data_IF_466108521122
#
_entry.id   IF_466108521122
#
_cell.length_a   1.000
_cell.length_b   1.000
_cell.length_c   1.000
_cell.angle_alpha   90.00
_cell.angle_beta   90.00
_cell.angle_gamma   90.00
#
_symmetry.space_group_name_H-M   'P 1'
#
loop_
_entity.id
_entity.type
_entity.pdbx_description
1 polymer ?
2 non-polymer ?
3 non-polymer ?
4 non-polymer ?
5 water ?
#
# COMPACT_ATOMS: atom_id res chain seq x y z
N UNK A 14 15.42 14.59 2.95
CA UNK A 14 15.81 14.11 1.59
C UNK A 14 15.79 12.60 1.46
N UNK A 15 15.72 12.11 0.22
CA UNK A 15 15.74 10.68 -0.06
C UNK A 15 17.02 10.07 0.49
N UNK A 16 16.90 8.87 1.01
CA UNK A 16 18.02 8.08 1.45
C UNK A 16 18.10 6.84 0.60
N UNK A 17 19.19 6.69 -0.13
CA UNK A 17 19.46 5.47 -0.86
C UNK A 17 20.04 4.46 0.11
N UNK A 18 19.48 3.26 0.12
CA UNK A 18 19.91 2.22 1.05
C UNK A 18 19.86 0.95 0.23
N UNK A 19 21.05 0.48 -0.15
CA UNK A 19 21.19 -0.53 -1.18
C UNK A 19 20.44 -0.07 -2.41
N UNK A 20 19.56 -0.93 -2.92
CA UNK A 20 18.83 -0.66 -4.13
C UNK A 20 17.45 -0.06 -3.86
N UNK A 21 17.19 0.35 -2.61
CA UNK A 21 15.91 0.92 -2.21
C UNK A 21 16.10 2.39 -1.87
N UNK A 22 14.99 3.11 -1.80
CA UNK A 22 14.98 4.51 -1.40
C UNK A 22 13.97 4.69 -0.28
N UNK A 23 14.36 5.47 0.73
CA UNK A 23 13.51 5.77 1.87
C UNK A 23 13.36 7.27 1.98
N UNK A 24 12.17 7.74 2.32
CA UNK A 24 11.87 9.17 2.45
C UNK A 24 10.99 9.40 3.65
N UNK A 25 11.43 10.24 4.58
CA UNK A 25 10.59 10.58 5.73
C UNK A 25 9.47 11.52 5.29
N UNK A 26 8.24 11.17 5.65
CA UNK A 26 7.05 11.97 5.33
C UNK A 26 6.46 12.72 6.51
N UNK A 27 6.69 12.23 7.72
CA UNK A 27 6.18 12.82 8.95
C UNK A 27 7.08 12.31 10.07
N UNK A 28 6.93 12.84 11.29
CA UNK A 28 7.83 12.39 12.38
C UNK A 28 7.93 10.87 12.58
N UNK A 29 6.83 10.18 12.37
CA UNK A 29 6.76 8.73 12.59
C UNK A 29 6.41 7.95 11.31
N UNK A 30 6.56 8.55 10.13
CA UNK A 30 6.15 7.89 8.88
C UNK A 30 7.21 8.07 7.81
N UNK A 31 7.56 6.96 7.17
CA UNK A 31 8.50 6.93 6.06
C UNK A 31 7.91 6.17 4.89
N UNK A 32 8.30 6.57 3.68
CA UNK A 32 7.95 5.86 2.46
C UNK A 32 9.13 4.99 2.06
N UNK A 33 8.86 3.72 1.74
CA UNK A 33 9.85 2.82 1.14
C UNK A 33 9.58 2.71 -0.34
N UNK A 34 10.64 2.63 -1.14
CA UNK A 34 10.53 2.49 -2.58
C UNK A 34 11.50 1.42 -3.05
N UNK A 35 10.98 0.52 -3.89
CA UNK A 35 11.75 -0.56 -4.48
C UNK A 35 11.42 -0.64 -5.97
N UNK A 36 12.29 -1.34 -6.72
CA UNK A 36 12.23 -1.32 -8.17
C UNK A 36 12.28 -2.72 -8.74
N UNK A 37 11.52 -2.94 -9.82
CA UNK A 37 11.60 -4.21 -10.56
C UNK A 37 11.56 -3.92 -12.04
N UNK A 38 12.44 -4.55 -12.79
CA UNK A 38 12.36 -4.49 -14.25
C UNK A 38 11.10 -5.16 -14.76
N UNK A 39 10.34 -4.44 -15.59
CA UNK A 39 9.22 -5.05 -16.27
C UNK A 39 9.62 -4.95 -17.74
N UNK A 40 10.13 -6.07 -18.32
CA UNK A 40 10.71 -6.01 -19.66
C UNK A 40 9.78 -5.30 -20.66
N UNK A 41 10.25 -4.20 -21.23
CA UNK A 41 9.44 -3.35 -22.11
C UNK A 41 8.73 -2.16 -21.45
N UNK A 42 8.84 -2.06 -20.13
CA UNK A 42 8.33 -0.91 -19.36
C UNK A 42 9.39 -0.22 -18.50
N UNK A 43 10.60 -0.79 -18.38
CA UNK A 43 11.66 -0.22 -17.56
C UNK A 43 11.59 -0.71 -16.13
N UNK A 44 12.36 -0.03 -15.28
CA UNK A 44 12.46 -0.39 -13.87
C UNK A 44 11.41 0.36 -13.09
N UNK A 45 10.36 -0.35 -12.67
CA UNK A 45 9.15 0.26 -12.12
C UNK A 45 9.27 0.42 -10.62
N UNK A 46 9.11 1.66 -10.15
CA UNK A 46 9.12 1.96 -8.73
C UNK A 46 7.79 1.56 -8.10
N UNK A 47 7.87 1.07 -6.86
CA UNK A 47 6.67 0.87 -6.04
C UNK A 47 6.95 1.38 -4.64
N UNK A 48 5.99 2.13 -4.10
CA UNK A 48 6.08 2.70 -2.76
C UNK A 48 5.18 2.00 -1.76
N UNK A 49 5.68 1.88 -0.54
CA UNK A 49 4.88 1.53 0.61
C UNK A 49 5.24 2.41 1.80
N UNK A 50 4.76 2.05 2.99
CA UNK A 50 4.95 2.88 4.17
C UNK A 50 5.51 2.11 5.35
N UNK A 51 6.16 2.87 6.22
CA UNK A 51 6.68 2.40 7.49
C UNK A 51 6.20 3.41 8.54
N UNK A 52 5.59 2.91 9.62
CA UNK A 52 5.01 3.79 10.65
C UNK A 52 5.54 3.36 12.00
N UNK A 53 6.10 4.31 12.76
CA UNK A 53 6.42 4.01 14.16
C UNK A 53 5.20 4.38 15.03
N UNK A 54 4.75 3.41 15.81
CA UNK A 54 3.66 3.61 16.76
C UNK A 54 4.21 3.29 18.14
N UNK A 55 4.70 4.32 18.84
CA UNK A 55 5.32 4.12 20.14
C UNK A 55 6.55 3.23 20.02
N UNK A 56 6.52 2.09 20.72
CA UNK A 56 7.64 1.15 20.74
C UNK A 56 7.63 0.06 19.69
N UNK A 57 6.84 0.23 18.63
CA UNK A 57 6.80 -0.78 17.58
C UNK A 57 6.67 -0.10 16.23
N UNK A 58 6.94 -0.89 15.19
CA UNK A 58 6.87 -0.44 13.81
C UNK A 58 5.81 -1.25 13.06
N UNK A 59 5.11 -0.56 12.17
CA UNK A 59 4.06 -1.15 11.34
C UNK A 59 4.44 -0.91 9.89
N UNK A 60 4.26 -1.91 9.03
CA UNK A 60 4.62 -1.78 7.61
C UNK A 60 3.38 -1.91 6.75
N UNK A 61 3.29 -1.06 5.72
CA UNK A 61 2.27 -1.17 4.70
C UNK A 61 2.99 -1.50 3.38
N UNK A 62 2.67 -2.69 2.87
CA UNK A 62 3.20 -3.28 1.64
C UNK A 62 4.61 -3.79 1.76
N UNK A 63 4.86 -4.93 1.12
CA UNK A 63 6.22 -5.38 0.96
C UNK A 63 6.90 -4.59 -0.16
N UNK A 64 8.17 -4.89 -0.39
CA UNK A 64 8.83 -4.53 -1.66
C UNK A 64 8.48 -5.60 -2.72
N UNK A 65 9.00 -5.44 -3.93
CA UNK A 65 8.72 -6.40 -4.97
C UNK A 65 9.23 -7.81 -4.65
N UNK A 66 10.35 -7.92 -3.94
CA UNK A 66 10.98 -9.21 -3.73
C UNK A 66 11.25 -9.46 -2.26
N UNK A 67 11.49 -10.73 -1.94
CA UNK A 67 11.92 -11.11 -0.60
C UNK A 67 13.23 -10.41 -0.22
N UNK A 68 14.23 -10.40 -1.10
CA UNK A 68 15.49 -9.77 -0.76
C UNK A 68 15.31 -8.28 -0.48
N UNK A 69 14.51 -7.61 -1.30
CA UNK A 69 14.27 -6.18 -1.09
C UNK A 69 13.51 -5.95 0.22
N UNK A 70 12.59 -6.85 0.55
CA UNK A 70 11.81 -6.71 1.77
C UNK A 70 12.69 -6.92 3.00
N UNK A 71 13.60 -7.89 2.94
CA UNK A 71 14.59 -8.03 4.01
C UNK A 71 15.42 -6.75 4.16
N UNK A 72 15.73 -6.06 3.05
CA UNK A 72 16.41 -4.76 3.12
C UNK A 72 15.58 -3.69 3.80
N UNK A 73 14.27 -3.67 3.58
CA UNK A 73 13.40 -2.77 4.34
C UNK A 73 13.57 -3.05 5.83
N UNK A 74 13.55 -4.32 6.23
CA UNK A 74 13.68 -4.66 7.63
C UNK A 74 15.05 -4.26 8.18
N UNK A 75 16.10 -4.37 7.37
CA UNK A 75 17.44 -3.92 7.75
C UNK A 75 17.47 -2.41 7.96
N UNK A 76 16.85 -1.66 7.05
CA UNK A 76 16.75 -0.21 7.21
C UNK A 76 16.02 0.12 8.51
N UNK A 77 14.92 -0.57 8.79
CA UNK A 77 14.16 -0.33 10.02
C UNK A 77 15.05 -0.58 11.23
N UNK A 78 15.81 -1.67 11.22
CA UNK A 78 16.69 -1.98 12.34
C UNK A 78 17.71 -0.86 12.58
N UNK A 79 18.29 -0.34 11.49
CA UNK A 79 19.30 0.70 11.61
C UNK A 79 18.74 2.08 11.97
N UNK A 80 17.60 2.44 11.39
CA UNK A 80 17.08 3.80 11.51
C UNK A 80 16.03 3.98 12.60
N UNK A 81 15.37 2.90 13.01
CA UNK A 81 14.35 2.95 14.06
C UNK A 81 14.71 2.06 15.23
N UNK A 82 15.14 0.83 14.96
CA UNK A 82 15.60 -0.10 16.00
C UNK A 82 14.51 -0.42 17.02
N UNK A 83 13.33 -0.74 16.49
CA UNK A 83 12.22 -1.25 17.28
C UNK A 83 11.62 -2.41 16.51
N UNK A 84 10.94 -3.33 17.20
CA UNK A 84 10.34 -4.47 16.52
C UNK A 84 9.23 -4.10 15.56
N UNK A 85 9.13 -4.87 14.48
CA UNK A 85 8.06 -4.70 13.51
C UNK A 85 6.91 -5.59 13.96
N UNK A 86 5.83 -4.98 14.44
CA UNK A 86 4.72 -5.74 15.01
C UNK A 86 3.84 -6.41 13.97
N UNK A 87 3.66 -5.79 12.82
CA UNK A 87 2.77 -6.32 11.80
C UNK A 87 3.02 -5.61 10.49
N UNK A 88 2.56 -6.27 9.44
CA UNK A 88 2.50 -5.68 8.10
C UNK A 88 1.13 -5.94 7.52
N UNK A 89 0.65 -4.97 6.77
CA UNK A 89 -0.58 -5.11 6.00
C UNK A 89 -0.23 -4.85 4.54
N UNK A 90 -0.77 -5.68 3.64
CA UNK A 90 -0.48 -5.56 2.21
C UNK A 90 -1.77 -5.28 1.49
N UNK A 91 -1.69 -4.49 0.41
CA UNK A 91 -2.89 -3.83 -0.10
C UNK A 91 -3.53 -4.44 -1.34
N UNK A 92 -2.91 -5.46 -1.96
CA UNK A 92 -3.57 -6.37 -2.91
C UNK A 92 -2.57 -7.41 -3.36
N UNK A 93 -3.06 -8.41 -4.08
CA UNK A 93 -2.25 -9.56 -4.48
C UNK A 93 -1.55 -9.36 -5.82
N UNK A 94 -0.75 -8.31 -5.90
CA UNK A 94 0.25 -8.16 -6.96
C UNK A 94 1.64 -8.10 -6.33
N UNK A 95 2.65 -8.39 -7.15
CA UNK A 95 4.00 -8.56 -6.64
C UNK A 95 4.57 -7.35 -5.94
N UNK A 96 4.23 -6.14 -6.43
CA UNK A 96 4.76 -4.96 -5.79
C UNK A 96 4.33 -4.79 -4.35
N UNK A 97 3.17 -5.34 -3.99
CA UNK A 97 2.61 -5.21 -2.66
C UNK A 97 2.81 -6.43 -1.78
N UNK A 98 2.91 -7.61 -2.39
CA UNK A 98 2.95 -8.89 -1.66
C UNK A 98 4.12 -9.77 -2.02
N UNK A 99 5.01 -9.31 -2.90
CA UNK A 99 6.10 -10.15 -3.35
C UNK A 99 7.09 -10.57 -2.28
N UNK A 100 7.16 -9.82 -1.18
CA UNK A 100 8.09 -10.11 -0.12
C UNK A 100 7.51 -10.75 1.12
N UNK A 101 6.35 -11.39 0.98
CA UNK A 101 5.68 -11.99 2.13
C UNK A 101 6.58 -12.98 2.87
N UNK A 102 7.30 -13.83 2.12
CA UNK A 102 8.15 -14.82 2.80
C UNK A 102 9.21 -14.15 3.68
N UNK A 103 9.77 -13.01 3.26
CA UNK A 103 10.73 -12.31 4.09
C UNK A 103 10.11 -11.83 5.39
N UNK A 104 8.88 -11.35 5.34
CA UNK A 104 8.19 -10.95 6.57
C UNK A 104 7.98 -12.14 7.48
N UNK A 105 7.57 -13.27 6.92
CA UNK A 105 7.36 -14.46 7.73
C UNK A 105 8.65 -14.99 8.32
N UNK A 106 9.72 -14.97 7.54
CA UNK A 106 11.03 -15.39 8.04
C UNK A 106 11.48 -14.53 9.22
N UNK A 107 11.08 -13.26 9.22
CA UNK A 107 11.42 -12.33 10.28
C UNK A 107 10.50 -12.42 11.49
N UNK A 108 9.46 -13.24 11.42
CA UNK A 108 8.52 -13.41 12.53
C UNK A 108 7.47 -12.32 12.65
N UNK A 109 7.18 -11.63 11.55
CA UNK A 109 6.24 -10.53 11.54
C UNK A 109 4.85 -11.04 11.19
N UNK A 110 3.85 -10.64 11.97
CA UNK A 110 2.45 -10.98 11.70
C UNK A 110 1.96 -10.24 10.46
N UNK A 111 1.33 -10.95 9.53
CA UNK A 111 0.92 -10.35 8.27
C UNK A 111 -0.58 -10.45 8.03
N UNK A 112 -1.09 -9.40 7.38
CA UNK A 112 -2.50 -9.20 7.15
C UNK A 112 -2.75 -8.77 5.73
N UNK A 113 -3.85 -9.26 5.15
CA UNK A 113 -4.30 -8.82 3.83
C UNK A 113 -5.81 -8.98 3.80
N UNK A 114 -6.46 -8.27 2.88
CA UNK A 114 -7.87 -8.57 2.57
C UNK A 114 -8.03 -10.08 2.37
N UNK A 115 -9.08 -10.65 2.93
CA UNK A 115 -9.39 -12.05 2.67
C UNK A 115 -9.34 -12.39 1.19
N UNK A 116 -9.86 -11.50 0.34
CA UNK A 116 -9.86 -11.77 -1.09
C UNK A 116 -8.44 -11.79 -1.64
N UNK A 117 -7.55 -10.94 -1.13
CA UNK A 117 -6.14 -10.98 -1.54
C UNK A 117 -5.50 -12.32 -1.17
N UNK A 118 -5.82 -12.83 0.02
CA UNK A 118 -5.27 -14.12 0.42
C UNK A 118 -5.81 -15.24 -0.45
N UNK A 119 -7.09 -15.17 -0.81
CA UNK A 119 -7.68 -16.15 -1.72
C UNK A 119 -7.00 -16.12 -3.09
N UNK A 120 -6.75 -14.93 -3.61
CA UNK A 120 -6.14 -14.75 -4.93
C UNK A 120 -4.64 -14.99 -4.95
N UNK A 121 -4.00 -14.98 -3.79
CA UNK A 121 -2.55 -14.98 -3.74
C UNK A 121 -1.91 -16.12 -4.54
N UNK A 122 -2.33 -17.38 -4.30
CA UNK A 122 -1.65 -18.44 -5.04
C UNK A 122 -1.73 -18.29 -6.56
N UNK A 123 -2.91 -17.98 -7.10
CA UNK A 123 -3.03 -17.83 -8.57
C UNK A 123 -2.26 -16.64 -9.11
N UNK A 124 -2.02 -15.64 -8.27
CA UNK A 124 -1.20 -14.50 -8.66
C UNK A 124 0.29 -14.74 -8.45
N UNK A 125 0.68 -15.92 -7.94
CA UNK A 125 2.07 -16.19 -7.71
C UNK A 125 2.61 -15.63 -6.40
N UNK A 126 1.70 -15.26 -5.49
CA UNK A 126 2.04 -14.69 -4.20
C UNK A 126 1.87 -15.74 -3.10
N UNK A 127 2.57 -15.51 -1.99
CA UNK A 127 2.34 -16.20 -0.73
C UNK A 127 1.28 -15.40 0.04
N UNK A 128 0.28 -16.09 0.57
CA UNK A 128 -0.77 -15.42 1.33
C UNK A 128 -0.23 -14.86 2.65
N UNK A 129 -0.87 -13.79 3.12
CA UNK A 129 -0.64 -13.34 4.48
C UNK A 129 -1.21 -14.36 5.47
N UNK A 130 -0.77 -14.24 6.72
CA UNK A 130 -1.20 -15.14 7.77
C UNK A 130 -2.63 -14.92 8.22
N UNK A 131 -3.10 -13.68 8.11
CA UNK A 131 -4.38 -13.27 8.63
C UNK A 131 -5.18 -12.57 7.56
N UNK A 132 -6.50 -12.77 7.59
CA UNK A 132 -7.40 -12.15 6.63
C UNK A 132 -8.25 -11.05 7.26
N UNK A 133 -8.23 -9.90 6.61
CA UNK A 133 -9.10 -8.81 6.94
C UNK A 133 -10.44 -8.99 6.25
N UNK A 134 -11.53 -8.70 6.96
CA UNK A 134 -12.84 -8.61 6.33
C UNK A 134 -13.41 -7.24 6.58
N UNK A 135 -14.41 -6.86 5.77
CA UNK A 135 -14.88 -5.48 5.70
C UNK A 135 -16.38 -5.40 5.83
N UNK A 136 -16.82 -4.38 6.54
CA UNK A 136 -18.23 -4.05 6.62
C UNK A 136 -18.74 -3.57 5.25
N UNK A 137 -20.06 -3.57 5.09
CA UNK A 137 -20.69 -3.11 3.85
C UNK A 137 -20.25 -1.68 3.45
N UNK A 138 -20.00 -0.83 4.44
CA UNK A 138 -19.53 0.55 4.18
C UNK A 138 -18.05 0.67 3.84
N UNK A 139 -17.30 -0.43 3.90
CA UNK A 139 -15.91 -0.45 3.49
C UNK A 139 -14.91 -0.43 4.64
N UNK A 140 -15.31 -0.05 5.85
CA UNK A 140 -14.34 -0.07 6.95
C UNK A 140 -14.02 -1.50 7.35
N UNK A 141 -12.75 -1.74 7.69
CA UNK A 141 -12.37 -3.05 8.18
C UNK A 141 -13.17 -3.42 9.42
N UNK A 142 -13.50 -4.70 9.51
CA UNK A 142 -14.11 -5.24 10.73
C UNK A 142 -13.00 -5.26 11.79
N UNK A 143 -13.17 -4.49 12.88
CA UNK A 143 -12.05 -4.28 13.79
C UNK A 143 -11.44 -5.55 14.40
N UNK A 144 -12.23 -6.58 14.61
CA UNK A 144 -11.70 -7.80 15.20
C UNK A 144 -10.67 -8.46 14.29
N UNK A 145 -10.73 -8.18 12.99
CA UNK A 145 -9.80 -8.79 12.04
C UNK A 145 -8.50 -8.02 11.91
N UNK A 146 -8.43 -6.82 12.49
CA UNK A 146 -7.26 -5.96 12.44
C UNK A 146 -6.81 -5.61 13.85
N UNK A 147 -6.52 -6.60 14.69
CA UNK A 147 -6.13 -6.31 16.05
C UNK A 147 -4.77 -5.61 16.10
N UNK A 148 -4.63 -4.69 17.03
CA UNK A 148 -3.35 -4.03 17.30
C UNK A 148 -2.86 -3.21 16.13
N UNK A 149 -3.77 -2.72 15.29
CA UNK A 149 -3.37 -1.91 14.15
C UNK A 149 -3.02 -0.47 14.53
N UNK A 150 -3.24 -0.04 15.77
CA UNK A 150 -2.83 1.28 16.24
C UNK A 150 -3.43 2.36 15.35
N UNK A 151 -2.58 3.23 14.79
CA UNK A 151 -3.11 4.32 13.99
C UNK A 151 -3.55 3.93 12.58
N UNK A 152 -3.31 2.69 12.15
CA UNK A 152 -3.67 2.31 10.80
C UNK A 152 -5.16 2.06 10.69
N UNK A 153 -5.81 2.80 9.81
CA UNK A 153 -7.24 2.72 9.58
C UNK A 153 -7.45 2.14 8.19
N UNK A 154 -7.94 0.93 8.10
CA UNK A 154 -7.98 0.19 6.84
C UNK A 154 -9.39 0.27 6.24
N UNK A 155 -9.44 0.59 4.96
CA UNK A 155 -10.68 0.83 4.24
C UNK A 155 -10.65 0.16 2.88
N UNK A 156 -11.71 -0.58 2.57
CA UNK A 156 -11.93 -1.16 1.26
C UNK A 156 -12.84 -0.21 0.48
N UNK A 157 -12.30 0.43 -0.58
CA UNK A 157 -13.06 1.48 -1.26
C UNK A 157 -13.98 0.98 -2.35
N UNK A 158 -13.95 -0.33 -2.62
CA UNK A 158 -14.60 -0.91 -3.77
C UNK A 158 -13.57 -1.33 -4.80
N UNK A 159 -14.00 -2.10 -5.79
CA UNK A 159 -13.09 -2.59 -6.80
C UNK A 159 -12.62 -1.47 -7.71
N UNK A 160 -11.36 -1.51 -8.10
CA UNK A 160 -10.81 -0.43 -8.92
C UNK A 160 -9.59 -0.89 -9.68
N UNK A 161 -8.42 -0.60 -9.14
CA UNK A 161 -7.18 -1.14 -9.69
C UNK A 161 -7.23 -2.68 -9.75
N UNK A 162 -7.73 -3.27 -8.67
CA UNK A 162 -8.08 -4.69 -8.64
C UNK A 162 -9.36 -4.83 -7.82
N UNK A 163 -9.92 -6.03 -7.82
CA UNK A 163 -11.10 -6.32 -7.02
C UNK A 163 -10.83 -6.26 -5.52
N UNK A 164 -9.58 -6.54 -5.14
CA UNK A 164 -9.21 -6.72 -3.74
C UNK A 164 -8.48 -5.52 -3.14
N UNK A 165 -8.26 -4.45 -3.90
CA UNK A 165 -7.46 -3.35 -3.41
C UNK A 165 -8.00 -2.74 -2.12
N UNK A 166 -7.11 -2.51 -1.16
CA UNK A 166 -7.46 -1.81 0.08
C UNK A 166 -6.56 -0.60 0.28
N UNK A 167 -6.96 0.25 1.22
CA UNK A 167 -6.31 1.55 1.44
C UNK A 167 -6.15 1.74 2.94
N UNK A 168 -5.26 2.65 3.32
CA UNK A 168 -4.89 2.78 4.72
C UNK A 168 -4.66 4.23 5.08
N UNK A 169 -5.38 4.73 6.08
CA UNK A 169 -5.10 6.05 6.63
C UNK A 169 -4.26 5.94 7.88
N UNK A 170 -3.49 6.98 8.19
CA UNK A 170 -2.67 6.96 9.40
C UNK A 170 -3.21 8.00 10.35
N UNK A 171 -3.95 7.53 11.35
CA UNK A 171 -4.56 8.43 12.32
C UNK A 171 -3.47 9.26 13.00
N UNK A 172 -3.78 10.52 13.28
CA UNK A 172 -2.84 11.43 13.92
C UNK A 172 -1.84 12.07 12.96
N UNK A 173 -1.99 11.81 11.66
CA UNK A 173 -1.17 12.42 10.64
C UNK A 173 -2.11 12.93 9.57
N UNK A 174 -1.54 13.61 8.60
CA UNK A 174 -2.37 14.05 7.47
C UNK A 174 -2.25 13.11 6.27
N UNK A 175 -1.84 11.86 6.51
CA UNK A 175 -1.48 10.96 5.42
C UNK A 175 -2.52 9.86 5.23
N UNK A 176 -2.86 9.61 3.97
CA UNK A 176 -3.59 8.41 3.58
C UNK A 176 -2.92 7.77 2.38
N UNK A 177 -2.93 6.45 2.36
CA UNK A 177 -2.25 5.63 1.36
C UNK A 177 -3.27 4.95 0.47
N UNK A 178 -3.22 5.29 -0.82
CA UNK A 178 -4.12 4.73 -1.79
C UNK A 178 -3.60 3.50 -2.51
N UNK A 179 -2.35 3.11 -2.27
CA UNK A 179 -1.79 1.98 -2.98
C UNK A 179 -1.82 2.22 -4.48
N UNK A 180 -2.11 1.17 -5.23
CA UNK A 180 -2.10 1.30 -6.68
C UNK A 180 -3.41 1.82 -7.25
N UNK A 181 -4.38 2.11 -6.38
CA UNK A 181 -5.63 2.70 -6.83
C UNK A 181 -5.44 4.13 -7.34
N UNK A 182 -4.56 4.90 -6.70
CA UNK A 182 -4.46 6.33 -6.94
C UNK A 182 -3.13 6.65 -7.64
N UNK A 183 -3.20 7.53 -8.61
CA UNK A 183 -2.03 8.10 -9.31
C UNK A 183 -2.01 9.60 -9.07
N UNK A 184 -0.85 10.23 -9.29
CA UNK A 184 -0.73 11.65 -8.93
C UNK A 184 -1.46 12.54 -9.92
N UNK A 185 -1.53 13.81 -9.56
CA UNK A 185 -2.34 14.76 -10.28
C UNK A 185 -1.83 15.11 -11.68
N UNK A 186 -0.59 14.71 -11.98
CA UNK A 186 0.00 14.94 -13.30
C UNK A 186 0.09 13.66 -14.13
N UNK A 187 -0.46 12.54 -13.64
CA UNK A 187 -0.37 11.27 -14.36
C UNK A 187 -1.16 11.28 -15.65
N UNK A 188 -0.60 10.64 -16.68
CA UNK A 188 -1.24 10.52 -17.98
C UNK A 188 -2.20 9.32 -18.08
N UNK A 189 -2.01 8.30 -17.24
CA UNK A 189 -2.88 7.12 -17.26
C UNK A 189 -2.97 6.46 -15.89
N UNK A 190 -3.84 5.45 -15.80
CA UNK A 190 -4.02 4.65 -14.59
C UNK A 190 -3.12 3.40 -14.55
N UNK A 191 -2.12 3.34 -15.43
CA UNK A 191 -1.17 2.23 -15.45
C UNK A 191 -1.83 0.96 -15.96
N UNK A 192 -1.34 -0.19 -15.52
CA UNK A 192 -1.88 -1.46 -16.02
C UNK A 192 -3.24 -1.75 -15.38
N UNK A 193 -4.24 -1.86 -16.25
CA UNK A 193 -5.60 -2.14 -15.85
C UNK A 193 -5.98 -3.59 -16.11
N UNK A 194 -4.99 -4.49 -16.23
CA UNK A 194 -5.27 -5.88 -16.55
C UNK A 194 -6.22 -6.57 -15.60
N UNK A 195 -6.17 -6.22 -14.31
CA UNK A 195 -7.06 -6.80 -13.31
C UNK A 195 -8.08 -5.80 -12.79
N UNK A 196 -8.26 -4.67 -13.48
CA UNK A 196 -9.08 -3.58 -12.99
C UNK A 196 -10.57 -3.82 -13.22
N UNK A 197 -11.36 -3.20 -12.35
CA UNK A 197 -12.81 -3.08 -12.53
C UNK A 197 -13.04 -1.70 -13.10
N UNK A 198 -13.15 -1.63 -14.42
CA UNK A 198 -13.20 -0.33 -15.12
C UNK A 198 -14.50 0.43 -14.85
N UNK A 199 -15.60 -0.30 -14.67
CA UNK A 199 -16.89 0.32 -14.39
C UNK A 199 -16.91 1.02 -13.05
N UNK A 200 -16.29 0.41 -12.03
CA UNK A 200 -16.39 0.91 -10.67
C UNK A 200 -15.19 1.74 -10.20
N UNK A 201 -14.14 1.82 -11.01
CA UNK A 201 -12.90 2.47 -10.61
C UNK A 201 -13.11 3.89 -10.09
N UNK A 202 -13.83 4.72 -10.86
CA UNK A 202 -13.99 6.11 -10.48
C UNK A 202 -14.65 6.23 -9.10
N UNK A 203 -15.72 5.49 -8.90
CA UNK A 203 -16.42 5.52 -7.62
C UNK A 203 -15.54 5.04 -6.47
N UNK A 204 -14.72 4.03 -6.72
CA UNK A 204 -13.82 3.53 -5.70
C UNK A 204 -12.75 4.56 -5.32
N UNK A 205 -12.18 5.25 -6.33
CA UNK A 205 -11.23 6.30 -6.04
C UNK A 205 -11.89 7.39 -5.18
N UNK A 206 -13.11 7.80 -5.54
CA UNK A 206 -13.82 8.82 -4.78
C UNK A 206 -14.16 8.34 -3.37
N UNK A 207 -14.50 7.05 -3.22
CA UNK A 207 -14.79 6.51 -1.90
C UNK A 207 -13.56 6.54 -0.98
N UNK A 208 -12.38 6.27 -1.54
CA UNK A 208 -11.14 6.43 -0.79
C UNK A 208 -11.01 7.85 -0.25
N UNK A 209 -11.21 8.84 -1.13
CA UNK A 209 -11.13 10.21 -0.68
C UNK A 209 -12.12 10.54 0.43
N UNK A 210 -13.35 10.04 0.28
CA UNK A 210 -14.40 10.32 1.26
C UNK A 210 -14.16 9.63 2.61
N UNK A 211 -13.45 8.50 2.60
CA UNK A 211 -13.11 7.79 3.83
C UNK A 211 -12.08 8.52 4.68
N UNK A 212 -11.19 9.29 4.03
CA UNK A 212 -10.09 9.98 4.69
C UNK A 212 -10.15 11.46 4.33
N UNK A 213 -11.23 12.16 4.73
CA UNK A 213 -11.44 13.52 4.23
C UNK A 213 -10.41 14.52 4.73
N UNK A 214 -9.74 14.24 5.84
CA UNK A 214 -8.77 15.18 6.39
C UNK A 214 -7.35 14.95 5.89
N UNK A 215 -7.13 13.89 5.12
CA UNK A 215 -5.80 13.60 4.63
C UNK A 215 -5.41 14.61 3.56
N UNK A 216 -4.36 15.35 3.80
CA UNK A 216 -3.86 16.31 2.82
C UNK A 216 -2.65 15.81 2.03
N UNK A 217 -2.00 14.73 2.51
CA UNK A 217 -0.92 14.09 1.81
C UNK A 217 -1.39 12.70 1.41
N UNK A 218 -1.46 12.47 0.10
CA UNK A 218 -1.85 11.21 -0.46
C UNK A 218 -0.60 10.50 -0.94
N UNK A 219 -0.39 9.30 -0.41
CA UNK A 219 0.74 8.45 -0.79
C UNK A 219 0.20 7.34 -1.66
N UNK A 220 0.97 6.92 -2.65
CA UNK A 220 0.51 6.05 -3.74
C UNK A 220 1.63 5.11 -4.11
N UNK A 221 1.31 4.00 -4.78
CA UNK A 221 2.37 3.06 -5.14
C UNK A 221 3.28 3.56 -6.24
N UNK A 222 2.72 4.23 -7.25
CA UNK A 222 3.45 4.49 -8.47
C UNK A 222 3.55 5.95 -8.82
N UNK A 223 3.41 6.81 -7.82
CA UNK A 223 3.72 8.22 -7.92
C UNK A 223 4.27 8.70 -6.58
N UNK A 224 5.00 9.81 -6.59
CA UNK A 224 5.45 10.45 -5.35
C UNK A 224 4.25 11.04 -4.60
N UNK A 225 4.40 11.30 -3.30
CA UNK A 225 3.27 11.84 -2.53
C UNK A 225 2.75 13.13 -3.15
N UNK A 226 1.44 13.33 -3.06
CA UNK A 226 0.80 14.47 -3.71
C UNK A 226 -0.32 14.98 -2.80
N UNK A 227 -0.90 16.09 -3.23
CA UNK A 227 -2.12 16.59 -2.60
C UNK A 227 -3.32 15.75 -2.98
N UNK A 228 -4.48 16.15 -2.48
CA UNK A 228 -5.73 15.46 -2.81
C UNK A 228 -6.12 15.59 -4.28
N UNK A 229 -5.45 16.46 -5.03
CA UNK A 229 -5.64 16.48 -6.48
C UNK A 229 -5.30 15.13 -7.11
N UNK A 230 -4.47 14.31 -6.46
CA UNK A 230 -4.24 12.96 -6.95
C UNK A 230 -5.57 12.18 -7.02
N UNK A 231 -6.41 12.33 -6.01
CA UNK A 231 -7.67 11.62 -5.95
C UNK A 231 -8.63 12.13 -7.00
N UNK A 232 -8.81 13.46 -7.07
CA UNK A 232 -9.73 14.00 -8.02
C UNK A 232 -9.29 13.70 -9.46
N UNK A 233 -8.00 13.80 -9.74
CA UNK A 233 -7.50 13.54 -11.09
C UNK A 233 -7.62 12.07 -11.45
N UNK A 234 -7.30 11.18 -10.51
CA UNK A 234 -7.46 9.76 -10.73
C UNK A 234 -8.93 9.42 -11.07
N UNK A 235 -9.84 9.95 -10.26
CA UNK A 235 -11.26 9.68 -10.47
C UNK A 235 -11.73 10.22 -11.81
N UNK A 236 -11.26 11.41 -12.19
CA UNK A 236 -11.66 12.01 -13.44
C UNK A 236 -11.15 11.21 -14.63
N UNK A 237 -9.91 10.70 -14.55
CA UNK A 237 -9.38 9.80 -15.58
C UNK A 237 -10.18 8.51 -15.63
N UNK A 238 -10.53 7.99 -14.45
CA UNK A 238 -11.33 6.75 -14.38
C UNK A 238 -12.74 6.94 -14.92
N UNK A 239 -13.28 8.17 -14.87
CA UNK A 239 -14.57 8.45 -15.50
C UNK A 239 -14.53 8.05 -16.99
N UNK A 240 -13.37 8.19 -17.65
CA UNK A 240 -13.22 7.88 -19.10
C UNK A 240 -13.27 6.39 -19.42
N UNK A 241 -13.05 5.53 -18.42
CA UNK A 241 -13.13 4.08 -18.59
C UNK A 241 -14.56 3.58 -18.76
N UNK A 242 -15.54 4.37 -18.35
CA UNK A 242 -16.93 3.96 -18.32
C UNK A 242 -17.64 4.26 -19.64
X LIG B 1 -0.33 -7.22 -15.29
X LIG B 1 -1.58 -7.86 -15.28
X LIG B 1 -2.61 -7.36 -14.48
X LIG B 1 -2.40 -6.21 -13.71
X LIG B 1 -1.16 -5.57 -13.72
X LIG B 1 -0.12 -6.08 -14.51
X LIG B 1 1.15 -5.44 -14.55
X LIG B 1 1.70 -5.15 -13.21
X LIG B 1 1.72 -3.93 -12.67
X LIG B 1 1.28 -2.91 -13.22
X LIG B 1 2.40 -3.87 -11.31
X LIG B 1 3.10 -2.51 -11.15
X LIG B 1 1.44 -4.20 -10.17
X LIG B 1 0.24 -2.93 -9.78
X LIG C 1 -11.55 15.48 -2.92
X LIG C 1 -11.14 15.94 -1.65
X LIG C 1 -10.95 14.10 -3.16
X LIG C 1 -11.63 13.11 -2.41
X LIG D 1 -6.11 10.05 7.64
X LIG D 1 -4.80 10.53 7.99
X LIG D 1 -6.84 9.60 8.90
X LIG D 1 -6.72 8.17 9.04
X LIG E 1 13.21 -15.97 1.42
X LIG E 1 12.38 -17.12 1.53
X LIG E 1 12.80 -15.03 2.54
X LIG E 1 13.62 -13.85 2.52
X LIG F 1 -16.83 -9.94 11.46
X LIG F 1 -17.70 -10.70 12.30
X LIG F 1 -15.43 -9.87 12.10
X LIG F 1 -14.82 -11.15 12.11
X LIG G 1 -4.93 -9.50 -7.58
X LIG G 1 -4.71 -8.33 -6.83
X LIG G 1 -5.97 -9.28 -8.68
X LIG G 1 -6.52 -10.53 -9.09
X LIG H 1 -1.49 -3.98 -8.65
X LIG I 1 1.24 -1.54 -8.25
#
# INVERSE_FOLDING_TARGET
GEIRPTIGQQMETGDQRFGDLVFRQLAPNVWQHTSYLDMPGFGAVASNGLIVRDGGRVLVVDTAWTDDQTAQILNWIKQEINLPVALAVVTHAHQDKMGGMDALHAAGIATYANALSNQLAPQEGMVAAQHSLTFAANGWVEPATAPNFGPLKVFYPGPGHTSDNITVGIDGTDIAFGGCLIKDSKAKSLGNLGDADTEHYAASARAFGAAFPKASMIVMSHSAPDSRAAITHTARMADKLR
9DU CAJ CAK CAL CAN CAM CAI CAH NAG CAD OAE CAC CAF CAB SAA
EDO C1 O1 C2 O2
EDO C1 O1 C2 O2
EDO C1 O1 C2 O2
EDO C1 O1 C2 O2
EDO C1 O1 C2 O2
ZN ZN
ZN ZN
#
